data_IF_930423285626
#
_entry.id   IF_930423285626
#
_cell.length_a   1.000
_cell.length_b   1.000
_cell.length_c   1.000
_cell.angle_alpha   90.00
_cell.angle_beta   90.00
_cell.angle_gamma   90.00
#
_symmetry.space_group_name_H-M   'P 1'
#
loop_
_entity.id
_entity.type
_entity.pdbx_description
1 polymer ?
#
# COMPACT_ATOMS: atom_id res chain seq x y z
N UNK A 1 29.99 -2.97 17.97
CA UNK A 1 29.83 -2.28 16.90
C UNK A 1 28.31 -1.45 17.26
N UNK A 2 28.05 -0.53 16.22
CA UNK A 2 27.45 0.41 16.57
C UNK A 2 25.88 -0.27 16.28
N UNK A 3 24.99 -0.72 16.86
CA UNK A 3 23.51 -1.10 16.33
C UNK A 3 23.20 -0.09 15.50
N UNK A 4 22.98 0.25 14.55
CA UNK A 4 22.39 0.42 13.33
C UNK A 4 20.59 0.33 13.48
N UNK A 5 19.81 1.37 13.28
CA UNK A 5 18.32 1.05 13.05
C UNK A 5 17.62 1.19 11.82
N UNK A 6 16.66 -0.75 12.02
CA UNK A 6 16.17 -0.25 10.76
C UNK A 6 14.45 -0.56 11.08
N UNK A 7 13.65 -0.81 9.79
CA UNK A 7 12.78 -0.83 10.42
C UNK A 7 11.68 -1.57 8.82
N UNK A 8 10.68 -2.12 9.07
CA UNK A 8 10.15 -2.65 8.62
C UNK A 8 8.57 -1.46 7.23
N UNK A 9 9.39 -2.06 6.08
CA UNK A 9 8.29 -1.29 4.87
C UNK A 9 7.11 -2.25 4.57
N UNK A 10 6.38 -1.97 3.76
CA UNK A 10 5.31 -2.89 2.81
C UNK A 10 5.50 -1.96 1.33
N UNK A 11 5.97 -2.80 0.69
CA UNK A 11 5.55 -2.01 -0.66
C UNK A 11 4.48 -3.19 -1.58
N UNK A 12 3.42 -1.97 -1.78
CA UNK A 12 2.41 -2.60 -2.63
C UNK A 12 2.46 -2.91 -4.20
N UNK A 13 2.30 -3.65 -5.00
CA UNK A 13 2.09 -3.46 -6.18
C UNK A 13 1.18 -4.16 -6.42
N UNK A 14 0.35 -3.93 -7.90
CA UNK A 14 -0.97 -4.50 -8.72
C UNK A 14 -0.14 -5.04 -9.50
N UNK A 15 0.10 -6.32 -8.90
CA UNK A 15 0.19 -7.75 -10.31
C UNK A 15 -0.45 -8.23 -11.04
N UNK A 16 -0.26 -9.06 -12.11
CA UNK A 16 -1.05 -10.14 -12.78
C UNK A 16 -2.20 -10.79 -12.43
N UNK A 17 -1.76 -11.23 -11.54
CA UNK A 17 -2.53 -12.34 -10.51
C UNK A 17 -3.09 -11.55 -9.52
N UNK A 18 -3.10 -10.57 -8.77
CA UNK A 18 -3.81 -9.61 -7.74
C UNK A 18 -2.88 -8.53 -7.64
N UNK A 19 -3.20 -8.24 -6.02
CA UNK A 19 -2.72 -6.86 -5.67
C UNK A 19 -1.89 -7.73 -4.54
N UNK A 20 -0.44 -7.77 -4.21
CA UNK A 20 0.32 -8.18 -3.84
C UNK A 20 1.08 -7.33 -2.78
N UNK A 21 1.57 -7.84 -1.81
CA UNK A 21 1.86 -6.85 -0.74
C UNK A 21 2.93 -7.35 -0.01
N UNK A 22 4.18 -6.59 -0.75
CA UNK A 22 5.81 -7.41 0.17
C UNK A 22 6.20 -6.58 1.09
N UNK A 23 7.18 -7.43 2.28
CA UNK A 23 7.06 -7.10 3.16
C UNK A 23 9.03 -6.31 3.14
N UNK A 24 9.23 -5.44 3.51
CA UNK A 24 11.33 -5.84 3.51
C UNK A 24 11.53 -4.42 4.37
N UNK A 25 13.00 -4.90 4.68
CA UNK A 25 13.44 -4.69 5.75
C UNK A 25 14.53 -3.62 5.67
N UNK A 26 14.67 -2.20 5.93
CA UNK A 26 15.07 -1.32 5.23
C UNK A 26 15.77 -0.42 6.39
N UNK A 27 17.35 -0.29 6.40
CA UNK A 27 17.85 0.63 7.09
C UNK A 27 17.36 2.39 7.06
N UNK A 28 18.33 3.05 8.36
CA UNK A 28 17.70 4.36 8.47
C UNK A 28 17.98 5.21 7.21
N UNK A 29 18.74 4.47 5.85
CA UNK A 29 19.05 5.52 4.71
C UNK A 29 17.60 4.97 3.31
N UNK A 30 16.95 3.68 4.04
CA UNK A 30 16.01 3.32 3.22
C UNK A 30 16.61 2.54 2.07
N UNK A 31 17.78 1.77 2.63
CA UNK A 31 18.60 0.52 1.85
C UNK A 31 17.73 -0.85 1.99
N UNK A 32 17.40 -1.47 1.52
CA UNK A 32 17.17 -3.34 1.73
C UNK A 32 18.01 -3.86 2.13
N UNK A 33 18.07 -3.94 3.43
CA UNK A 33 18.51 -5.16 4.50
C UNK A 33 17.97 -6.67 5.27
N UNK A 34 18.80 -7.56 4.77
CA UNK A 34 18.45 -8.97 5.53
C UNK A 34 17.68 -9.02 6.59
N UNK A 35 17.15 -10.14 6.68
CA UNK A 35 15.75 -10.29 8.12
C UNK A 35 16.67 -10.89 8.82
N UNK A 36 17.86 -11.65 8.60
CA UNK A 36 18.71 -12.39 9.44
C UNK A 36 19.37 -10.84 10.19
N UNK A 37 20.23 -9.90 9.53
CA UNK A 37 20.12 -9.29 10.41
C UNK A 37 19.49 -7.72 11.31
N UNK A 38 18.76 -8.47 11.47
CA UNK A 38 17.16 -7.46 12.14
C UNK A 38 16.51 -7.96 13.20
N UNK A 39 17.10 -7.76 14.36
CA UNK A 39 16.28 -8.40 15.64
C UNK A 39 15.20 -7.09 16.00
N UNK A 40 14.20 -7.33 16.22
CA UNK A 40 12.76 -6.98 16.88
C UNK A 40 13.33 -6.14 18.20
N UNK A 41 12.78 -4.89 18.70
CA UNK A 41 12.84 -4.38 19.81
C UNK A 41 12.08 -5.26 20.67
N UNK A 42 12.46 -5.06 22.05
CA UNK A 42 12.37 -6.06 23.37
C UNK A 42 10.63 -6.27 23.34
N UNK A 43 10.15 -6.99 23.95
CA UNK A 43 8.25 -6.74 23.73
C UNK A 43 7.52 -6.89 22.55
N UNK A 44 8.26 -6.48 21.29
CA UNK A 44 7.96 -6.67 19.74
C UNK A 44 8.16 -8.03 19.25
N UNK A 45 6.66 -8.47 18.85
CA UNK A 45 6.45 -9.60 18.02
C UNK A 45 6.18 -9.12 16.20
N UNK A 46 7.25 -10.48 16.19
CA UNK A 46 6.75 -10.28 14.71
C UNK A 46 5.46 -9.85 13.63
N UNK A 47 4.39 -10.35 14.25
CA UNK A 47 3.00 -9.96 13.93
C UNK A 47 2.89 -8.51 14.30
N UNK A 48 2.78 -8.17 15.81
CA UNK A 48 2.82 -6.57 15.52
C UNK A 48 3.94 -5.68 14.40
N UNK A 49 4.78 -5.99 14.27
CA UNK A 49 5.91 -5.56 13.46
C UNK A 49 5.30 -5.43 11.99
N UNK A 50 4.47 -6.36 11.65
CA UNK A 50 3.58 -6.36 10.38
C UNK A 50 2.75 -5.53 10.16
N UNK A 51 1.46 -5.42 11.66
CA UNK A 51 0.31 -4.46 11.54
C UNK A 51 0.85 -3.48 11.70
N UNK A 52 2.00 -3.01 12.45
CA UNK A 52 2.26 -1.73 12.54
C UNK A 52 2.64 -1.21 10.67
N UNK A 53 3.33 -2.27 10.50
CA UNK A 53 3.75 -1.37 8.93
C UNK A 53 2.57 -0.93 8.20
N UNK A 54 1.73 -2.28 7.88
CA UNK A 54 0.14 -2.35 7.51
C UNK A 54 -0.41 -0.50 7.74
N UNK A 55 -0.11 -0.47 8.69
CA UNK A 55 -1.02 0.79 9.39
C UNK A 55 -0.59 1.90 8.33
N UNK A 56 0.92 2.14 8.85
CA UNK A 56 1.51 2.96 8.47
C UNK A 56 1.41 2.99 7.36
N UNK A 57 1.85 2.22 6.19
CA UNK A 57 1.20 2.76 4.31
C UNK A 57 0.48 2.55 4.49
N UNK A 58 -0.72 2.44 4.79
CA UNK A 58 -1.81 2.81 4.43
C UNK A 58 -2.52 4.38 5.01
N UNK A 59 -1.76 4.60 5.82
CA UNK A 59 -1.85 6.08 6.18
C UNK A 59 -1.37 7.11 5.60
N UNK A 60 0.09 6.85 4.99
CA UNK A 60 0.97 7.34 3.90
C UNK A 60 0.06 7.18 2.54
N UNK A 61 -0.58 6.13 2.10
CA UNK A 61 -1.02 6.01 0.86
C UNK A 61 -2.34 6.75 0.94
N UNK A 62 -3.09 7.05 2.30
CA UNK A 62 -4.31 7.81 1.88
C UNK A 62 -4.06 9.40 2.23
N UNK A 63 -3.10 10.19 2.51
CA UNK A 63 -2.41 11.15 2.52
C UNK A 63 -2.15 11.22 1.41
N UNK A 64 -1.14 10.68 0.18
CA UNK A 64 -0.56 10.77 -0.58
C UNK A 64 -1.54 10.56 -1.89
N UNK A 65 -3.02 10.24 -1.74
CA UNK A 65 -4.33 10.02 -2.38
C UNK A 65 -4.67 11.40 -2.38
N UNK A 66 -4.78 11.48 -0.93
CA UNK A 66 -5.99 12.73 -0.65
C UNK A 66 -5.15 13.97 -1.34
N UNK A 67 -4.22 14.21 -1.30
CA UNK A 67 -2.94 15.22 -1.15
C UNK A 67 -3.39 15.34 -2.94
N UNK A 68 -3.02 14.82 -3.47
CA UNK A 68 -2.83 14.85 -4.98
C UNK A 68 -4.34 15.08 -5.70
N UNK A 69 -5.36 14.42 -5.04
CA UNK A 69 -6.52 14.91 -5.59
C UNK A 69 -7.25 16.10 -5.48
N UNK A 70 -6.91 16.70 -3.98
CA UNK A 70 -7.19 17.89 -3.30
C UNK A 70 -6.77 18.84 -4.04
N UNK A 71 -5.25 18.68 -4.69
CA UNK A 71 -4.38 19.92 -5.30
C UNK A 71 -5.03 19.37 -6.81
N UNK A 72 -5.18 18.63 -6.94
CA UNK A 72 -5.63 18.60 -8.69
C UNK A 72 -7.28 18.96 -8.75
N UNK A 73 -8.17 19.29 -7.82
CA UNK A 73 -9.64 19.51 -7.91
C UNK A 73 -9.38 20.80 -7.70
N UNK A 74 -8.30 21.23 -7.02
CA UNK A 74 -8.54 23.10 -6.45
C UNK A 74 -7.63 23.44 -7.93
N UNK A 75 -6.70 23.22 -8.37
CA UNK A 75 -6.38 23.56 -9.82
C UNK A 75 -7.20 23.33 -10.90
N UNK A 76 -8.26 22.45 -11.06
CA UNK A 76 -9.08 22.54 -12.05
C UNK A 76 -10.05 23.88 -11.48
N UNK A 77 -10.35 24.31 -10.79
CA UNK A 77 -11.18 24.53 -9.95
C UNK A 77 -10.81 26.38 -10.35
N UNK A 78 -9.59 26.52 -9.86
CA UNK A 78 -8.85 27.91 -10.23
C UNK A 78 -9.05 28.09 -11.68
N UNK A 79 -8.46 26.94 -12.78
CA UNK A 79 -8.41 27.51 -14.10
C UNK A 79 -10.20 27.35 -14.47
N UNK A 80 -10.87 26.94 -13.65
CA UNK A 80 -12.54 27.17 -14.30
C UNK A 80 -13.05 29.01 -14.26
N UNK A 81 -11.93 29.41 -12.88
CA UNK A 81 -12.67 30.54 -12.63
C UNK A 81 -11.93 31.72 -13.51
N UNK A 82 -10.46 31.37 -13.93
CA UNK A 82 -9.85 32.11 -14.83
C UNK A 82 -10.80 32.45 -16.01
N UNK A 83 -10.47 31.29 -16.71
CA UNK A 83 -11.21 31.21 -17.65
C UNK A 83 -12.98 32.03 -17.84
N UNK A 84 -13.72 31.68 -16.79
CA UNK A 84 -15.52 31.98 -16.64
C UNK A 84 -14.73 34.09 -16.85
N UNK A 85 -14.02 34.15 -15.92
CA UNK A 85 -13.50 35.91 -16.25
C UNK A 85 -13.39 36.36 -17.31
N UNK A 86 -12.42 35.48 -17.95
CA UNK A 86 -11.89 36.24 -19.58
C UNK A 86 -12.95 36.05 -20.28
N UNK A 87 -13.86 34.58 -20.55
CA UNK A 87 -15.34 34.62 -21.06
C UNK A 87 -16.19 36.18 -21.12
N UNK A 88 -16.30 36.26 -19.59
CA UNK A 88 -17.67 36.70 -19.04
C UNK A 88 -18.97 36.12 -19.14
N UNK A 89 -19.98 36.62 -18.90
CA UNK A 89 -21.72 36.24 -18.68
C UNK A 89 -22.02 36.15 -20.21
N UNK A 90 -21.67 36.50 -21.18
CA UNK A 90 -22.11 36.39 -22.82
C UNK A 90 -22.81 35.24 -23.15
N UNK A 91 -21.87 34.34 -22.47
CA UNK A 91 -22.38 32.71 -22.96
C UNK A 91 -23.08 32.24 -21.63
N UNK A 92 -24.06 31.02 -21.88
CA UNK A 92 -23.86 30.14 -20.67
C UNK A 92 -22.93 29.63 -20.07
N UNK A 93 -22.82 29.75 -18.44
CA UNK A 93 -21.52 28.67 -18.36
C UNK A 93 -21.47 27.64 -18.21
N UNK A 94 -20.59 27.27 -18.98
CA UNK A 94 -20.16 25.54 -19.22
C UNK A 94 -18.72 25.23 -18.63
N UNK A 95 -18.52 23.94 -17.96
CA UNK A 95 -17.12 23.20 -17.79
C UNK A 95 -16.66 22.30 -18.87
N UNK A 96 -15.78 22.92 -19.62
CA UNK A 96 -15.07 22.09 -20.91
C UNK A 96 -14.49 20.92 -20.29
N UNK A 97 -14.15 20.01 -20.98
CA UNK A 97 -13.87 18.77 -20.89
C UNK A 97 -12.56 18.63 -19.91
N UNK A 98 -11.40 19.53 -20.52
CA UNK A 98 -10.04 19.83 -19.99
C UNK A 98 -10.41 20.28 -18.04
N UNK A 99 -11.31 20.63 -18.18
CA UNK A 99 -11.22 21.39 -16.79
C UNK A 99 -12.24 20.24 -15.68
N UNK A 100 -12.99 19.36 -16.32
CA UNK A 100 -13.58 18.44 -15.65
C UNK A 100 -12.26 17.62 -15.04
N UNK A 101 -13.31 16.84 -13.68
CA UNK A 101 -12.42 16.01 -12.82
C UNK A 101 -11.94 14.54 -13.26
N UNK A 102 -13.05 14.06 -13.91
CA UNK A 102 -13.41 13.17 -14.72
C UNK A 102 -12.67 11.90 -13.67
N UNK A 103 -12.08 10.34 -14.69
CA UNK A 103 -11.21 9.62 -14.59
C UNK A 103 -9.88 10.27 -13.77
N UNK A 104 -9.66 10.79 -13.70
CA UNK A 104 -8.06 11.74 -13.56
C UNK A 104 -7.74 12.20 -11.71
N UNK A 105 -8.70 11.24 -10.45
CA UNK A 105 -7.95 10.97 -9.47
C UNK A 105 -7.73 9.67 -9.19
N UNK A 106 -7.18 9.79 -8.45
CA UNK A 106 -6.07 8.28 -8.18
C UNK A 106 -7.26 7.65 -7.26
N UNK A 107 -7.38 6.03 -7.23
CA UNK A 107 -8.26 5.26 -6.35
C UNK A 107 -7.08 4.88 -4.99
N UNK A 108 -7.65 5.41 -3.95
CA UNK A 108 -7.18 5.08 -2.68
C UNK A 108 -7.20 3.25 -2.69
N UNK A 109 -6.25 2.74 -3.02
CA UNK A 109 -6.61 1.07 -2.43
C UNK A 109 -5.37 0.88 -1.44
N UNK A 110 -6.03 -0.11 -0.08
CA UNK A 110 -5.13 0.09 0.87
C UNK A 110 -5.07 -1.31 0.94
N UNK A 111 -3.47 -1.92 1.69
CA UNK A 111 -3.38 -3.42 2.25
C UNK A 111 -4.74 -3.71 2.52
N UNK A 112 -4.63 -2.97 3.53
CA UNK A 112 -6.16 -3.22 4.79
C UNK A 112 -7.60 -3.48 4.20
N UNK A 113 -7.49 -3.37 2.98
CA UNK A 113 -8.69 -3.39 2.13
C UNK A 113 -8.74 -4.71 1.60
N UNK A 114 -7.74 -5.54 1.34
CA UNK A 114 -7.26 -6.64 0.89
C UNK A 114 -6.78 -7.72 1.64
N UNK A 115 -6.76 -7.28 2.82
CA UNK A 115 -6.08 -8.27 3.72
C UNK A 115 -6.33 -9.66 3.89
N UNK A 116 -8.11 -9.70 4.08
CA UNK A 116 -8.98 -10.25 4.42
C UNK A 116 -9.15 -11.93 3.56
N UNK A 117 -9.08 -11.08 1.88
CA UNK A 117 -8.80 -12.19 0.82
C UNK A 117 -7.66 -12.67 0.67
N UNK A 118 -6.31 -11.62 1.00
CA UNK A 118 -5.28 -12.45 1.42
C UNK A 118 -5.29 -13.74 2.47
N UNK A 119 -5.51 -13.24 3.77
CA UNK A 119 -5.82 -13.87 4.89
C UNK A 119 -6.34 -15.25 4.55
N UNK A 120 -7.69 -15.32 3.85
CA UNK A 120 -8.41 -16.69 3.31
C UNK A 120 -7.36 -17.08 2.46
N UNK A 121 -6.82 -17.00 1.47
CA UNK A 121 -6.17 -17.87 0.40
C UNK A 121 -5.19 -18.62 1.24
N UNK A 122 -4.22 -17.91 1.87
CA UNK A 122 -3.42 -18.38 2.97
C UNK A 122 -3.82 -19.25 3.73
N UNK A 123 -5.00 -19.00 4.39
CA UNK A 123 -5.47 -19.85 5.70
C UNK A 123 -5.97 -21.87 4.63
N UNK A 124 -6.46 -20.81 3.55
CA UNK A 124 -6.76 -22.00 2.49
C UNK A 124 -5.49 -22.94 2.22
N UNK A 125 -4.86 -22.71 2.10
CA UNK A 125 -2.78 -23.28 1.57
C UNK A 125 -2.74 -23.58 2.70
N UNK A 126 -2.90 -23.35 4.34
CA UNK A 126 -2.82 -23.87 5.51
C UNK A 126 -2.86 -25.20 5.43
N UNK A 127 -4.97 -24.83 5.81
CA UNK A 127 -5.69 -26.41 5.62
C UNK A 127 -4.76 -27.41 4.54
N UNK A 128 -4.51 -27.00 3.42
CA UNK A 128 -4.21 -28.21 2.22
C UNK A 128 -3.08 -28.74 2.94
N UNK A 129 -2.09 -28.06 3.18
CA UNK A 129 -0.69 -28.83 3.43
C UNK A 129 -0.32 -29.41 4.23
N UNK A 130 -0.98 -28.96 5.69
CA UNK A 130 -1.45 -29.85 7.11
C UNK A 130 -2.01 -31.25 6.82
N UNK A 131 -3.00 -31.02 6.01
CA UNK A 131 -3.72 -32.38 5.17
C UNK A 131 -2.79 -33.44 4.70
N UNK A 132 -1.61 -32.91 3.61
CA UNK A 132 -0.76 -33.56 2.72
C UNK A 132 0.50 -34.17 3.81
N UNK A 133 0.67 -33.76 5.14
CA UNK A 133 1.80 -34.17 6.17
C UNK A 133 3.46 -34.67 4.65
N UNK A 134 3.77 -33.43 4.16
CA UNK A 134 4.73 -33.84 2.92
C UNK A 134 5.89 -33.61 3.97
N UNK A 135 6.16 -32.95 5.04
CA UNK A 135 7.32 -32.44 5.65
C UNK A 135 7.81 -34.00 6.69
N UNK A 136 7.00 -35.31 6.91
CA UNK A 136 7.57 -36.30 7.63
C UNK A 136 8.98 -36.82 6.57
N UNK A 137 9.89 -36.99 7.43
CA UNK A 137 10.98 -37.78 6.65
C UNK A 137 10.87 -39.20 6.83
N UNK A 138 10.89 -39.79 5.38
CA UNK A 138 10.36 -41.43 5.35
C UNK A 138 11.51 -42.30 6.00
N UNK A 139 12.05 -41.96 7.06
CA UNK A 139 13.22 -42.54 8.09
C UNK A 139 12.78 -42.66 9.24
N UNK A 140 12.05 -43.39 9.43
CA UNK A 140 11.98 -43.79 10.91
C UNK A 140 10.79 -45.63 10.26
N UNK A 141 11.42 -46.30 9.81
CA UNK A 141 10.91 -47.10 9.49
C UNK A 141 11.84 -48.13 9.70
N UNK A 142 12.23 -48.88 11.24
CA UNK A 142 12.93 -49.86 11.53
C UNK A 142 12.19 -50.40 12.63
#
# INVERSE_FOLDING_TARGET
MAQATAYMSAKFESNSEGKDFKLCWKDKGGLTVGAEFVRFKEGVTKAQAIESTIVNWDKCERARVEKYNTELIIALARMRIVRFAREGTALPPYIPQELRVNNRTIKCNLISDEFEEHYNIIKAVHGGLKGRKIGRPNHMII
#
